data_IF_522557305295
#
_entry.id   IF_522557305295
#
_cell.length_a   1.000
_cell.length_b   1.000
_cell.length_c   1.000
_cell.angle_alpha   90.00
_cell.angle_beta   90.00
_cell.angle_gamma   90.00
#
_symmetry.space_group_name_H-M   'P 1'
#
loop_
_entity.id
_entity.type
_entity.pdbx_description
1 polymer ?
#
# COMPACT_ATOMS: atom_id res chain seq x y z
N UNK A 1 -24.40 1.77 -27.01
CA UNK A 1 -23.08 1.92 -26.25
C UNK A 1 -23.07 0.23 -26.61
N UNK A 2 -21.49 0.37 -27.00
CA UNK A 2 -20.50 -1.20 -27.71
C UNK A 2 -20.75 -2.18 -26.03
N UNK A 3 -21.06 -3.47 -27.00
CA UNK A 3 -21.11 -4.66 -26.30
C UNK A 3 -19.59 -4.88 -25.19
N UNK A 4 -18.45 -4.63 -25.74
CA UNK A 4 -17.44 -4.78 -25.87
C UNK A 4 -16.75 -3.93 -24.46
N UNK A 5 -17.34 -2.69 -24.35
CA UNK A 5 -17.18 -1.99 -23.14
C UNK A 5 -17.63 -2.39 -22.03
N UNK A 6 -18.58 -3.05 -22.04
CA UNK A 6 -19.68 -3.64 -20.86
C UNK A 6 -18.82 -4.60 -20.26
N UNK A 7 -18.18 -5.97 -21.20
CA UNK A 7 -17.01 -6.90 -21.05
C UNK A 7 -16.13 -6.44 -20.43
N UNK A 8 -15.15 -5.47 -21.28
CA UNK A 8 -14.07 -5.01 -20.15
C UNK A 8 -14.27 -4.35 -19.36
N UNK A 9 -15.47 -3.30 -18.78
CA UNK A 9 -15.43 -2.81 -17.60
C UNK A 9 -16.43 -3.96 -16.38
N UNK A 10 -16.72 -4.94 -16.55
CA UNK A 10 -16.85 -5.81 -15.51
C UNK A 10 -15.48 -7.03 -15.71
N UNK A 11 -14.64 -6.78 -16.28
CA UNK A 11 -13.01 -7.49 -16.09
C UNK A 11 -12.25 -6.92 -15.32
N UNK A 12 -12.18 -5.38 -15.58
CA UNK A 12 -11.76 -4.80 -14.60
C UNK A 12 -12.32 -4.18 -13.47
N UNK A 13 -13.55 -4.52 -13.81
CA UNK A 13 -14.01 -4.54 -11.37
C UNK A 13 -13.44 -5.88 -10.79
N UNK A 14 -13.12 -7.08 -11.75
CA UNK A 14 -12.83 -8.13 -11.06
C UNK A 14 -11.46 -7.74 -10.24
N UNK A 15 -10.61 -7.77 -11.24
CA UNK A 15 -9.36 -7.14 -11.09
C UNK A 15 -9.24 -6.16 -9.79
N UNK A 16 -10.28 -4.96 -10.05
CA UNK A 16 -10.36 -4.24 -8.88
C UNK A 16 -10.31 -4.99 -7.52
N UNK A 17 -11.63 -6.08 -7.19
CA UNK A 17 -11.75 -6.43 -5.80
C UNK A 17 -10.33 -6.87 -5.45
N UNK A 18 -10.01 -8.07 -6.88
CA UNK A 18 -8.41 -8.42 -5.75
C UNK A 18 -7.53 -7.20 -5.61
N UNK A 19 -6.89 -6.29 -6.31
CA UNK A 19 -6.26 -5.14 -5.77
C UNK A 19 -6.35 -4.72 -4.13
N UNK A 20 -8.24 -4.25 -4.37
CA UNK A 20 -8.49 -3.90 -2.44
C UNK A 20 -8.38 -5.14 -1.55
N UNK A 21 -8.78 -6.29 -2.39
CA UNK A 21 -8.61 -7.80 -1.41
C UNK A 21 -6.98 -7.78 -0.63
N UNK A 22 -6.33 -7.09 -1.81
CA UNK A 22 -4.41 -7.97 -1.10
C UNK A 22 -4.02 -6.38 -0.44
N UNK A 23 -4.76 -5.09 -0.75
CA UNK A 23 -4.13 -4.45 0.25
C UNK A 23 -4.87 -4.05 1.96
N UNK A 24 -5.93 -4.86 2.04
CA UNK A 24 -6.58 -5.33 3.15
C UNK A 24 -5.75 -6.25 3.60
N UNK A 25 -5.11 -7.45 2.87
CA UNK A 25 -4.36 -8.50 3.61
C UNK A 25 -3.14 -7.50 3.99
N UNK A 26 -2.92 -6.51 3.25
CA UNK A 26 -1.32 -5.97 3.79
C UNK A 26 -1.64 -4.97 5.32
N UNK A 27 -2.81 -4.60 5.95
CA UNK A 27 -3.28 -3.70 6.71
C UNK A 27 -2.98 -4.59 8.33
N UNK A 28 -3.23 -6.04 7.54
CA UNK A 28 -3.14 -7.68 8.73
C UNK A 28 -1.13 -7.24 9.45
N UNK A 29 0.05 -7.53 8.71
CA UNK A 29 1.39 -7.62 8.77
C UNK A 29 1.27 -5.93 10.30
N UNK A 30 0.91 -4.97 9.24
CA UNK A 30 1.16 -3.15 10.10
C UNK A 30 0.42 -3.51 11.18
N UNK A 31 -0.69 -4.26 11.82
CA UNK A 31 -1.02 -4.09 13.22
C UNK A 31 -0.32 -4.90 13.99
N UNK A 32 0.37 -6.50 13.25
CA UNK A 32 1.39 -6.99 13.87
C UNK A 32 2.54 -6.37 14.56
N UNK A 33 3.40 -5.53 13.14
CA UNK A 33 4.40 -4.61 13.45
C UNK A 33 4.65 -3.52 14.72
N UNK A 34 3.12 -3.11 14.71
CA UNK A 34 2.57 -2.27 16.19
C UNK A 34 2.66 -2.97 17.22
N UNK A 35 2.18 -3.87 17.18
CA UNK A 35 2.16 -4.56 18.80
C UNK A 35 3.70 -5.25 18.98
N UNK A 36 5.04 -5.61 17.85
CA UNK A 36 6.14 -6.48 18.46
C UNK A 36 6.78 -4.61 18.44
N UNK A 37 6.94 -3.93 17.88
CA UNK A 37 7.18 -2.38 18.24
C UNK A 37 6.96 -1.94 19.58
N UNK A 38 5.94 -2.06 20.24
CA UNK A 38 5.75 -1.50 21.56
C UNK A 38 5.61 -3.12 22.93
N UNK A 39 6.13 -4.43 22.36
CA UNK A 39 6.13 -5.30 23.33
C UNK A 39 7.46 -5.08 24.46
N UNK A 40 8.31 -4.72 23.77
CA UNK A 40 9.28 -4.22 25.11
C UNK A 40 9.34 -3.33 25.28
N UNK A 41 10.34 -2.89 26.55
CA UNK A 41 10.07 -1.39 26.90
C UNK A 41 10.53 -0.16 26.22
N UNK A 42 11.60 -0.73 24.94
CA UNK A 42 12.28 -0.33 24.55
C UNK A 42 11.57 0.29 23.10
N UNK A 43 11.26 0.83 22.34
CA UNK A 43 10.74 1.30 21.07
C UNK A 43 11.68 0.27 19.53
N UNK A 44 10.82 -0.63 19.38
CA UNK A 44 11.90 -1.83 18.33
C UNK A 44 11.92 -0.89 16.72
N UNK A 45 12.81 -0.30 16.53
CA UNK A 45 12.88 0.54 15.56
C UNK A 45 13.09 -0.88 14.04
N UNK A 46 13.31 -1.50 14.06
CA UNK A 46 12.94 -2.18 12.80
C UNK A 46 11.86 -3.11 12.44
N UNK A 47 10.56 -2.83 13.67
CA UNK A 47 9.16 -3.02 13.17
C UNK A 47 8.80 -1.66 12.25
N UNK A 48 8.93 -0.68 13.34
CA UNK A 48 8.52 0.58 12.99
C UNK A 48 9.17 0.71 11.53
N UNK A 49 10.13 0.58 11.08
CA UNK A 49 10.53 0.86 9.09
C UNK A 49 10.10 -0.30 8.88
N UNK A 50 9.80 -1.46 9.38
CA UNK A 50 8.60 -2.01 8.27
C UNK A 50 7.42 -2.45 7.88
N UNK A 51 6.31 -1.21 9.12
CA UNK A 51 5.26 -0.95 8.83
C UNK A 51 5.48 0.39 8.05
N UNK A 52 6.22 1.00 8.29
CA UNK A 52 6.54 2.28 7.08
C UNK A 52 6.82 1.58 5.62
N UNK A 53 7.69 0.64 5.56
CA UNK A 53 7.04 0.26 3.77
C UNK A 53 6.43 -0.59 3.27
N UNK A 54 5.89 -1.25 4.49
CA UNK A 54 4.13 -2.66 4.40
C UNK A 54 2.99 -0.73 4.03
N UNK A 55 2.85 0.30 4.61
CA UNK A 55 2.07 1.67 4.10
C UNK A 55 2.75 1.98 2.66
N UNK A 56 4.11 2.08 2.39
CA UNK A 56 4.42 2.58 1.33
C UNK A 56 3.92 1.66 0.09
N UNK A 57 3.91 0.29 0.19
CA UNK A 57 3.15 -0.58 -0.46
C UNK A 57 1.90 -0.32 -0.90
N UNK A 58 1.41 -0.40 -0.25
CA UNK A 58 -0.03 -0.15 -0.53
C UNK A 58 -0.75 1.06 -0.69
N UNK A 59 0.07 2.34 -0.61
CA UNK A 59 0.19 3.42 -1.21
C UNK A 59 0.73 3.42 -3.09
N UNK A 60 1.73 2.53 -3.04
CA UNK A 60 1.89 2.24 -4.86
C UNK A 60 0.41 1.24 -5.12
N UNK A 61 0.32 0.45 -4.95
CA UNK A 61 -1.29 -0.33 -5.17
C UNK A 61 -2.04 0.47 -5.10
N UNK A 62 -2.51 1.62 -4.22
CA UNK A 62 -3.42 2.36 -4.57
C UNK A 62 -3.07 3.51 -5.99
N UNK A 63 -2.04 3.90 -5.60
CA UNK A 63 -1.33 4.77 -7.43
C UNK A 63 -1.59 3.83 -8.70
N UNK A 64 -0.99 2.04 -8.75
CA UNK A 64 -1.54 1.49 -9.81
C UNK A 64 -2.97 1.16 -10.61
N UNK A 65 -3.73 1.01 -9.04
CA UNK A 65 -5.16 1.14 -8.99
C UNK A 65 -5.92 2.35 -9.72
N UNK A 66 -5.87 3.34 -9.26
CA UNK A 66 -5.97 4.70 -10.24
C UNK A 66 -5.51 4.96 -11.55
N UNK A 67 -4.09 4.55 -11.76
CA UNK A 67 -4.10 4.71 -12.75
C UNK A 67 -4.52 3.55 -13.84
N UNK A 68 -5.29 2.51 -13.72
CA UNK A 68 -5.40 1.50 -14.50
C UNK A 68 -6.96 1.95 -14.19
N UNK A 69 -7.64 2.78 -13.72
CA UNK A 69 -8.62 3.15 -13.66
C UNK A 69 -8.94 4.57 -14.16
N UNK A 70 -7.81 5.10 -14.74
CA UNK A 70 -7.98 5.87 -14.93
C UNK A 70 -8.53 7.31 -14.04
N UNK A 71 -8.31 7.23 -12.74
CA UNK A 71 -9.12 7.75 -12.11
C UNK A 71 -8.20 9.10 -12.02
N UNK A 72 -8.07 10.38 -11.65
CA UNK A 72 -7.13 11.46 -11.32
C UNK A 72 -6.30 11.63 -10.01
N UNK A 73 -5.27 11.77 -9.90
CA UNK A 73 -4.36 11.72 -8.34
C UNK A 73 -3.59 10.35 -8.06
N UNK A 74 -3.00 9.47 -9.50
CA UNK A 74 -2.64 8.16 -9.39
C UNK A 74 -1.04 8.73 -9.06
N UNK A 75 -0.69 10.32 -9.91
CA UNK A 75 0.90 10.79 -9.70
C UNK A 75 0.89 11.19 -8.06
N UNK A 76 0.03 11.68 -7.66
CA UNK A 76 0.38 12.12 -6.33
C UNK A 76 0.43 11.09 -5.38
N UNK A 77 0.05 10.18 -5.60
CA UNK A 77 -0.48 8.96 -4.94
C UNK A 77 1.68 8.24 -4.93
N UNK A 78 1.72 8.34 -6.35
CA UNK A 78 3.09 7.25 -7.03
C UNK A 78 4.48 8.79 -6.39
N UNK A 79 3.83 9.48 -6.07
CA UNK A 79 4.68 10.63 -5.24
C UNK A 79 4.73 10.46 -3.96
N UNK A 80 3.57 9.98 -3.30
CA UNK A 80 3.48 9.92 -1.86
C UNK A 80 4.05 8.89 -1.42
N UNK A 81 4.28 7.54 -2.45
CA UNK A 81 4.81 6.61 -1.51
C UNK A 81 6.03 6.40 -0.97
N UNK A 82 7.14 7.15 -1.65
CA UNK A 82 8.62 7.82 -1.74
C UNK A 82 8.54 8.05 0.30
N UNK A 83 7.77 9.12 0.68
CA UNK A 83 7.73 9.41 1.99
C UNK A 83 8.08 8.17 2.80
N UNK A 84 6.82 7.05 3.11
CA UNK A 84 7.01 6.13 4.10
C UNK A 84 7.66 5.34 3.66
N UNK A 85 8.54 5.36 2.61
CA UNK A 85 9.62 4.08 1.78
C UNK A 85 10.80 4.83 2.27
N UNK A 86 11.05 6.16 2.23
CA UNK A 86 11.88 6.85 2.76
C UNK A 86 12.56 6.47 4.32
N UNK A 87 11.48 7.07 5.28
CA UNK A 87 10.88 6.91 6.40
C UNK A 87 11.52 4.97 6.28
N UNK A 88 10.94 4.39 5.54
CA UNK A 88 11.04 2.90 6.05
C UNK A 88 12.60 2.57 6.63
N UNK A 89 13.32 2.70 5.20
CA UNK A 89 14.35 2.30 4.67
C UNK A 89 15.55 3.12 6.02
N UNK A 90 15.29 4.60 6.37
CA UNK A 90 15.84 5.02 7.55
C UNK A 90 15.72 4.36 8.66
N UNK A 91 14.80 3.83 9.49
CA UNK A 91 14.52 3.51 10.57
C UNK A 91 14.95 1.70 10.56
N UNK A 92 15.37 1.16 9.64
CA UNK A 92 16.10 -0.26 9.87
C UNK A 92 17.74 0.06 9.16
N UNK A 93 17.78 1.26 8.97
CA UNK A 93 19.31 1.06 8.61
C UNK A 93 19.97 1.98 9.97
N UNK A 94 19.29 3.23 10.08
CA UNK A 94 19.90 4.09 11.06
C UNK A 94 20.01 3.86 12.30
N UNK A 95 18.40 3.02 12.74
CA UNK A 95 18.17 2.93 13.77
C UNK A 95 18.15 1.39 14.91
#
# INVERSE_FOLDING_TARGET
MSFLKKICKQFLKGRLKGFVIMQAFLVIPIIAYFIFTYTNDEVNYFYCGLAFINIAIIILLRSIEKFVLKQSGYIADFILFLIPLYMGIDYIINY
#
